data_IF_291332346292
#
_entry.id   IF_291332346292
#
_cell.length_a   1.000
_cell.length_b   1.000
_cell.length_c   1.000
_cell.angle_alpha   90.00
_cell.angle_beta   90.00
_cell.angle_gamma   90.00
#
_symmetry.space_group_name_H-M   'P 1'
#
loop_
_entity.id
_entity.type
_entity.pdbx_description
1 polymer ?
#
# COMPACT_ATOMS: atom_id res chain seq x y z
N UNK A 1 16.19 6.22 -9.51
CA UNK A 1 15.15 6.46 -8.94
C UNK A 1 14.67 5.76 -7.27
N UNK A 2 13.77 6.67 -7.22
CA UNK A 2 13.22 6.54 -5.93
C UNK A 2 12.98 5.87 -5.46
N UNK A 3 13.67 4.72 -4.44
CA UNK A 3 13.21 3.68 -3.52
C UNK A 3 11.72 3.95 -2.98
N UNK A 4 10.66 2.76 -2.87
CA UNK A 4 9.48 3.31 -2.61
C UNK A 4 9.84 4.06 -0.85
N UNK A 5 10.60 3.08 0.25
CA UNK A 5 10.96 3.70 1.46
C UNK A 5 11.30 4.98 1.49
N UNK A 6 11.79 5.55 0.44
CA UNK A 6 11.85 6.97 0.59
C UNK A 6 10.88 8.05 0.09
N UNK A 7 9.99 7.37 -1.52
CA UNK A 7 9.36 7.86 -1.57
C UNK A 7 7.75 8.20 -0.39
N UNK A 8 7.61 6.86 0.36
CA UNK A 8 6.65 7.08 1.28
C UNK A 8 7.17 7.95 2.60
N UNK A 9 8.49 8.22 2.60
CA UNK A 9 8.91 8.68 3.86
C UNK A 9 8.73 10.29 3.59
N UNK A 10 8.74 11.13 2.23
CA UNK A 10 8.69 11.97 1.86
C UNK A 10 6.67 12.17 1.95
N UNK A 11 5.99 11.61 1.88
CA UNK A 11 4.96 11.42 1.91
C UNK A 11 3.83 11.16 2.81
N UNK A 12 3.97 10.51 3.89
CA UNK A 12 3.55 10.04 4.82
C UNK A 12 4.19 10.81 6.29
N UNK A 13 4.80 11.87 6.43
CA UNK A 13 5.32 12.74 6.95
C UNK A 13 4.57 13.45 8.35
N UNK A 14 3.37 13.81 7.87
CA UNK A 14 2.19 13.89 8.32
C UNK A 14 1.14 13.16 9.16
N UNK A 15 1.25 11.31 8.50
CA UNK A 15 0.82 11.33 9.26
C UNK A 15 0.57 10.57 10.78
N UNK A 16 -0.43 9.96 11.26
CA UNK A 16 -0.20 9.22 12.38
C UNK A 16 0.86 8.35 12.79
N UNK A 17 1.91 8.29 13.82
CA UNK A 17 2.76 8.01 14.10
C UNK A 17 2.66 6.04 13.62
N UNK A 18 1.42 5.58 14.58
CA UNK A 18 0.95 4.24 14.52
C UNK A 18 0.68 3.20 12.82
N UNK A 19 0.13 4.71 12.19
CA UNK A 19 -0.14 4.07 10.98
C UNK A 19 1.24 4.31 9.96
N UNK A 20 1.69 5.18 10.61
CA UNK A 20 3.24 5.25 9.19
C UNK A 20 4.27 4.18 9.99
N UNK A 21 4.42 3.80 10.92
CA UNK A 21 4.99 2.49 11.29
C UNK A 21 4.68 0.84 10.61
N UNK A 22 2.79 1.19 10.72
CA UNK A 22 2.38 0.11 10.11
C UNK A 22 2.83 -0.08 8.41
N UNK A 23 2.12 0.87 8.20
CA UNK A 23 2.56 0.75 6.26
C UNK A 23 4.17 0.65 6.12
N UNK A 24 5.05 1.46 6.81
CA UNK A 24 6.47 0.78 6.56
C UNK A 24 6.68 -0.66 6.96
N UNK A 25 6.08 -1.27 7.82
CA UNK A 25 6.56 -2.60 8.27
C UNK A 25 6.11 -3.52 7.44
N UNK A 26 4.34 -3.31 6.29
CA UNK A 26 4.18 -4.02 5.50
C UNK A 26 5.47 -3.37 4.31
N UNK A 27 5.10 -2.54 3.83
CA UNK A 27 6.64 -2.07 2.87
C UNK A 27 7.37 -3.07 2.86
N UNK A 28 8.30 -3.11 4.51
CA UNK A 28 9.46 -3.91 4.18
C UNK A 28 9.40 -5.17 3.89
N UNK A 29 8.26 -5.86 3.77
CA UNK A 29 7.66 -7.15 3.41
C UNK A 29 7.46 -7.05 1.86
N UNK A 30 7.11 -6.34 1.38
CA UNK A 30 6.66 -6.63 -0.10
C UNK A 30 7.90 -6.82 -1.36
N UNK A 31 7.92 -7.72 -1.65
CA UNK A 31 8.82 -7.77 -2.49
C UNK A 31 9.58 -6.31 -3.48
N UNK A 32 10.53 -6.75 -3.87
CA UNK A 32 11.49 -5.55 -4.26
C UNK A 32 11.19 -5.47 -5.67
N UNK A 33 10.40 -6.52 -6.29
CA UNK A 33 10.46 -6.79 -7.92
C UNK A 33 9.24 -5.47 -8.26
N UNK A 34 9.26 -4.95 -9.19
CA UNK A 34 8.69 -3.37 -9.98
C UNK A 34 8.79 -2.08 -9.49
N UNK A 35 8.40 -1.63 -10.15
CA UNK A 35 7.90 0.07 -9.78
C UNK A 35 7.26 -0.20 -8.42
N UNK A 36 7.82 1.60 -8.26
CA UNK A 36 7.45 2.38 -6.57
C UNK A 36 5.59 1.99 -6.46
N UNK A 37 4.76 2.27 -7.30
CA UNK A 37 3.41 1.87 -7.40
C UNK A 37 3.08 0.21 -7.06
N UNK A 38 3.69 -0.50 -7.32
CA UNK A 38 3.76 -2.37 -7.26
C UNK A 38 3.75 -2.72 -5.77
N UNK A 39 5.13 -2.35 -5.37
CA UNK A 39 5.87 -2.45 -3.79
C UNK A 39 4.41 -1.79 -3.20
N UNK A 40 4.04 -1.08 -3.14
CA UNK A 40 2.83 0.07 -2.20
C UNK A 40 1.35 -1.03 -2.61
N UNK A 41 1.41 -1.41 -4.02
CA UNK A 41 -0.14 -2.46 -4.08
C UNK A 41 0.15 -3.63 -3.44
N UNK A 42 1.40 -4.32 -3.67
CA UNK A 42 1.31 -5.38 -2.70
C UNK A 42 1.59 -5.44 -1.29
N UNK A 43 2.17 -4.09 -0.29
CA UNK A 43 1.85 -4.04 0.59
C UNK A 43 0.87 -3.88 1.22
N UNK A 44 -0.02 -2.97 0.60
CA UNK A 44 -1.50 -2.92 0.79
C UNK A 44 -2.41 -4.97 0.60
N UNK A 45 -1.87 -5.40 -0.71
CA UNK A 45 -2.58 -6.46 -0.36
C UNK A 45 -2.05 -7.71 0.94
N UNK A 46 -0.91 -7.19 1.42
CA UNK A 46 -0.45 -7.84 2.38
C UNK A 46 -1.36 -7.06 3.81
N UNK A 47 -1.58 -6.04 3.61
CA UNK A 47 -2.18 -5.68 4.65
C UNK A 47 -3.94 -6.40 5.01
N UNK A 48 -4.24 -6.07 4.07
CA UNK A 48 -5.66 -6.89 3.48
C UNK A 48 -6.20 -8.40 3.78
N UNK A 49 -4.54 -8.95 3.67
CA UNK A 49 -4.77 -10.41 3.76
C UNK A 49 -4.84 -10.84 5.57
N UNK A 50 -4.49 -9.89 6.22
CA UNK A 50 -4.08 -9.86 7.48
C UNK A 50 -5.71 -9.67 8.77
N UNK A 51 -6.54 -9.22 7.58
CA UNK A 51 -7.52 -8.42 8.00
C UNK A 51 -8.90 -9.90 8.06
N UNK A 52 -8.45 -10.49 6.71
CA UNK A 52 -9.88 -11.80 6.63
C UNK A 52 -9.45 -12.88 7.86
N UNK A 53 -10.38 -13.11 8.56
CA UNK A 53 -11.06 -13.97 9.41
C UNK A 53 -10.43 -13.45 10.67
N UNK A 54 -9.90 -11.95 10.51
CA UNK A 54 -10.22 -12.02 12.77
C UNK A 54 -11.17 -11.36 12.81
N UNK A 55 -11.31 -11.26 14.21
CA UNK A 55 -11.59 -10.82 15.10
C UNK A 55 -12.17 -9.37 14.92
N UNK A 56 -12.86 -8.20 15.26
CA UNK A 56 -13.24 -6.69 15.11
C UNK A 56 -12.41 -6.69 16.76
N UNK A 57 -11.35 -5.88 16.02
CA UNK A 57 -10.06 -5.22 17.08
C UNK A 57 -9.36 -4.20 16.76
N UNK A 58 -8.77 -3.38 17.52
CA UNK A 58 -8.50 -1.90 17.05
C UNK A 58 -6.77 -2.31 15.89
N UNK A 59 -6.14 -3.72 16.16
CA UNK A 59 -5.36 -4.09 15.60
C UNK A 59 -6.10 -4.30 14.24
N UNK A 60 -6.83 -4.53 13.90
CA UNK A 60 -7.56 -5.32 12.88
C UNK A 60 -8.03 -3.99 11.62
N UNK A 61 -8.82 -3.02 12.62
CA UNK A 61 -9.26 -1.48 11.89
C UNK A 61 -7.54 -1.08 12.01
N UNK A 62 -6.40 -1.23 12.59
CA UNK A 62 -5.55 -0.16 12.04
C UNK A 62 -4.49 -1.28 10.90
N UNK A 63 -4.96 -1.94 10.59
CA UNK A 63 -4.49 -2.75 9.83
C UNK A 63 -5.25 -2.50 8.35
N UNK A 64 -7.06 -2.34 8.04
CA UNK A 64 -7.23 -1.77 7.10
C UNK A 64 -7.32 -0.13 6.80
N UNK A 65 -6.90 0.24 7.78
CA UNK A 65 -6.34 1.92 7.77
C UNK A 65 -5.36 1.61 6.98
N UNK A 66 -4.22 0.90 6.76
CA UNK A 66 -3.26 0.47 6.55
C UNK A 66 -3.18 -0.04 5.01
N UNK A 67 -3.95 -0.78 4.73
CA UNK A 67 -4.32 -1.29 3.25
C UNK A 67 -4.70 -0.52 2.64
N UNK A 68 -5.75 0.70 3.22
CA UNK A 68 -6.26 1.28 2.11
C UNK A 68 -5.45 3.09 1.89
N UNK A 69 -4.88 3.08 3.13
CA UNK A 69 -3.70 4.20 3.25
C UNK A 69 -2.61 3.86 1.44
N UNK A 70 -1.97 2.43 2.26
CA UNK A 70 -1.13 1.74 0.91
C UNK A 70 -1.70 1.66 -0.75
N UNK A 71 -2.89 1.51 -0.74
CA UNK A 71 -3.86 1.93 -1.93
C UNK A 71 -3.44 2.65 -2.62
N UNK A 72 -3.95 4.24 -1.56
CA UNK A 72 -4.11 5.20 -2.18
C UNK A 72 -2.33 5.80 -2.63
N UNK A 73 -1.55 5.64 -2.01
CA UNK A 73 -0.34 6.10 -2.30
C UNK A 73 0.18 5.01 -3.50
N UNK A 74 -0.62 3.84 -3.98
CA UNK A 74 -0.13 2.95 -4.94
C UNK A 74 -0.63 3.89 -6.34
N UNK A 75 -1.87 4.26 -6.18
CA UNK A 75 -2.70 5.38 -7.12
C UNK A 75 -2.02 6.46 -7.42
N UNK A 76 -1.37 7.21 -6.58
CA UNK A 76 -0.82 8.30 -6.58
C UNK A 76 0.67 8.43 -7.08
N UNK A 77 1.64 7.49 -6.69
CA UNK A 77 2.65 7.14 -7.17
C UNK A 77 2.35 6.74 -9.01
N UNK A 78 1.05 5.94 -9.26
CA UNK A 78 1.00 5.30 -11.08
C UNK A 78 0.46 6.93 -11.41
N UNK A 79 -0.39 7.59 -11.03
CA UNK A 79 -0.54 8.77 -11.06
C UNK A 79 0.44 9.96 -11.69
N UNK A 80 1.27 9.80 -10.96
CA UNK A 80 2.27 10.58 -11.40
C UNK A 80 3.44 9.87 -12.27
N UNK A 81 3.13 8.88 -12.45
CA UNK A 81 4.44 8.21 -13.38
C UNK A 81 3.90 8.07 -14.69
N UNK A 82 2.43 7.95 -14.83
CA UNK A 82 2.10 7.22 -16.22
C UNK A 82 0.39 7.18 -15.97
N UNK A 83 -0.08 8.47 -15.94
CA UNK A 83 -1.49 8.42 -15.80
C UNK A 83 -2.55 7.99 -16.51
N UNK A 84 -2.21 8.12 -17.53
CA UNK A 84 -2.84 7.24 -18.71
C UNK A 84 -3.25 5.52 -18.42
N UNK A 85 -2.38 4.90 -17.90
CA UNK A 85 -2.44 3.86 -17.07
C UNK A 85 -3.14 3.38 -15.83
N UNK A 86 -3.07 4.37 -15.25
CA UNK A 86 -3.99 4.26 -13.99
C UNK A 86 -5.33 3.32 -13.50
N UNK A 87 -6.07 3.56 -15.19
CA UNK A 87 -7.24 2.64 -15.03
C UNK A 87 -7.14 1.32 -15.15
N UNK A 88 -6.03 0.76 -15.91
CA UNK A 88 -5.50 -0.51 -15.94
C UNK A 88 -4.80 -1.35 -14.69
N UNK A 89 -4.21 -0.04 -14.01
CA UNK A 89 -3.45 0.01 -12.72
C UNK A 89 -4.56 -0.76 -11.44
N UNK A 90 -5.30 0.14 -11.37
CA UNK A 90 -6.35 0.37 -10.56
C UNK A 90 -6.85 -1.42 -10.67
N UNK A 91 -7.29 -1.78 -11.75
CA UNK A 91 -8.05 -3.00 -12.14
C UNK A 91 -7.49 -3.87 -11.23
N UNK A 92 -5.95 -4.05 -12.04
CA UNK A 92 -4.78 -4.68 -11.83
C UNK A 92 -4.87 -5.00 -10.35
N UNK A 93 -4.81 -4.15 -9.10
CA UNK A 93 -4.79 -4.03 -8.14
C UNK A 93 -5.90 -4.74 -7.26
N UNK A 94 -7.14 -4.31 -7.86
CA UNK A 94 -8.64 -5.05 -7.50
C UNK A 94 -8.20 -6.77 -7.86
N UNK A 95 -8.03 -6.95 -8.97
CA UNK A 95 -7.76 -8.35 -9.22
C UNK A 95 -6.66 -9.22 -8.31
N UNK A 96 -5.59 -8.62 -8.05
CA UNK A 96 -4.38 -9.31 -7.26
C UNK A 96 -5.01 -9.59 -5.72
N UNK A 97 -5.85 -8.62 -4.78
CA UNK A 97 -6.57 -8.33 -3.80
C UNK A 97 -7.58 -9.56 -3.76
N UNK A 98 -8.09 -10.18 -4.90
CA UNK A 98 -9.28 -11.46 -4.26
C UNK A 98 -8.45 -12.40 -5.52
N UNK A 99 -7.36 -12.42 -5.37
CA UNK A 99 -6.38 -14.01 -5.66
C UNK A 99 -5.83 -14.15 -4.17
#
# INVERSE_FOLDING_TARGET
MKDAANWFAERAAGAPPALRASAADYLARATQGGGVASQFAEAATLALREVFGKDRSRATALALLTADSLVTLALLAQAERAPEELGRFATDIVGAAAA
#
